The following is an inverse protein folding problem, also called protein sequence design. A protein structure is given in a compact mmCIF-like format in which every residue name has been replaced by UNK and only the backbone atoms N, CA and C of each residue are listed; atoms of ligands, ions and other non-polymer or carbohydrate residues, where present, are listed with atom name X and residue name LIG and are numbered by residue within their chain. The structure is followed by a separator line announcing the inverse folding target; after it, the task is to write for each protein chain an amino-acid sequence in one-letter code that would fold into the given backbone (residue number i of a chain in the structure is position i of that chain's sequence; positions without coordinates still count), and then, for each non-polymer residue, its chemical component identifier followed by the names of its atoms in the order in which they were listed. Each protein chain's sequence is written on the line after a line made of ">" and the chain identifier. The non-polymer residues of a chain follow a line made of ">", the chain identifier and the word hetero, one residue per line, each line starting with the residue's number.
data_IF_785429061370
#
_entry.id   IF_785429061370
#
_cell.length_a   1.000
_cell.length_b   1.000
_cell.length_c   1.000
_cell.angle_alpha   90.00
_cell.angle_beta   90.00
_cell.angle_gamma   90.00
#
_symmetry.space_group_name_H-M   'P 1'
#
loop_
_entity.id
_entity.type
_entity.pdbx_description
1 polymer ?
#
# COMPACT_ATOMS: atom_id res chain seq x y z
N UNK A 1 21.07 8.79 9.09
CA UNK A 1 21.82 6.98 8.70
C UNK A 1 20.46 6.30 8.29
N UNK A 2 20.63 5.64 7.54
CA UNK A 2 18.90 4.59 7.48
C UNK A 2 19.24 3.50 7.71
N UNK A 3 18.14 3.48 9.59
CA UNK A 3 17.92 2.07 10.35
C UNK A 3 16.79 1.24 9.36
N UNK A 4 17.66 0.26 8.92
CA UNK A 4 17.31 -0.94 8.62
C UNK A 4 16.45 -1.85 9.77
N UNK A 5 15.48 -1.83 9.81
CA UNK A 5 15.26 -2.68 10.79
C UNK A 5 14.23 -4.02 10.34
N UNK A 6 15.29 -5.29 10.39
CA UNK A 6 14.85 -6.60 9.71
C UNK A 6 13.32 -7.16 10.55
N UNK A 7 12.51 -6.75 10.31
CA UNK A 7 11.32 -7.55 10.55
C UNK A 7 11.23 -8.38 9.81
N UNK A 8 11.30 -9.85 9.78
CA UNK A 8 11.20 -10.89 9.16
C UNK A 8 9.88 -11.36 8.73
N UNK A 9 9.71 -10.31 7.64
CA UNK A 9 8.79 -10.53 6.71
C UNK A 9 8.44 -11.42 5.37
N UNK A 10 8.42 -12.90 5.00
CA UNK A 10 8.59 -13.64 5.37
C UNK A 10 9.38 -13.44 3.71
N UNK A 11 9.43 -12.54 2.81
CA UNK A 11 10.49 -12.27 1.78
C UNK A 11 10.25 -10.77 1.10
N UNK A 12 10.92 -10.16 2.16
CA UNK A 12 11.10 -8.67 1.82
C UNK A 12 12.25 -7.63 3.18
N UNK A 13 12.28 -6.73 3.10
CA UNK A 13 12.74 -5.40 3.70
C UNK A 13 11.88 -4.31 3.68
N UNK A 14 11.71 -3.92 4.58
CA UNK A 14 11.37 -2.88 5.29
C UNK A 14 11.95 -1.85 6.06
N UNK A 15 12.60 -0.71 5.02
CA UNK A 15 13.30 0.27 5.73
C UNK A 15 12.62 1.65 6.40
N UNK A 16 12.57 1.59 7.16
CA UNK A 16 11.62 2.82 8.00
C UNK A 16 13.16 3.74 8.42
N UNK A 17 12.47 5.78 8.04
CA UNK A 17 13.46 6.49 7.54
C UNK A 17 13.26 6.91 9.27
N UNK A 18 15.02 7.34 10.06
CA UNK A 18 15.48 7.54 11.16
C UNK A 18 15.81 8.52 10.88
N UNK A 19 15.52 9.72 11.51
CA UNK A 19 16.33 11.00 11.41
C UNK A 19 16.83 11.53 12.55
N UNK A 20 18.49 12.11 12.68
CA UNK A 20 18.94 12.86 13.73
C UNK A 20 18.08 14.27 13.66
N UNK A 21 17.99 14.74 14.71
CA UNK A 21 17.21 16.07 15.18
C UNK A 21 18.02 17.13 14.11
N UNK A 22 19.15 16.70 13.93
CA UNK A 22 20.18 17.98 13.12
C UNK A 22 20.56 17.77 11.91
N UNK A 23 19.84 16.53 11.62
CA UNK A 23 20.25 16.06 10.04
C UNK A 23 19.07 16.58 8.87
N UNK A 24 19.20 17.67 8.76
CA UNK A 24 18.51 18.71 7.49
C UNK A 24 17.86 18.24 6.22
N UNK A 25 19.03 17.53 6.01
CA UNK A 25 19.06 16.52 4.80
C UNK A 25 17.97 15.62 4.46
N UNK A 26 18.50 14.61 5.93
CA UNK A 26 17.25 13.40 6.49
C UNK A 26 15.96 14.66 6.78
N UNK A 27 16.08 15.36 7.27
CA UNK A 27 14.62 15.43 7.61
C UNK A 27 13.62 16.32 6.26
N UNK A 28 14.55 17.05 5.41
CA UNK A 28 13.98 17.49 3.82
C UNK A 28 13.28 16.37 3.34
N UNK A 29 13.71 15.62 3.23
CA UNK A 29 12.74 14.11 2.69
C UNK A 29 12.28 13.44 3.03
N UNK A 30 10.86 13.88 3.03
CA UNK A 30 9.45 13.21 2.79
C UNK A 30 9.35 11.80 3.35
N UNK A 31 10.07 11.14 2.20
CA UNK A 31 9.66 9.60 2.31
C UNK A 31 10.09 9.12 4.25
N UNK A 32 8.92 8.63 4.64
CA UNK A 32 8.61 7.30 5.35
C UNK A 32 9.45 6.48 5.97
N UNK A 33 9.02 5.64 4.20
CA UNK A 33 9.35 4.35 3.97
C UNK A 33 9.41 3.91 3.12
N UNK A 34 10.11 2.48 3.32
CA UNK A 34 10.15 1.98 2.00
C UNK A 34 10.54 0.41 2.01
N UNK A 35 9.53 -0.55 0.91
CA UNK A 35 9.23 -1.67 1.43
C UNK A 35 9.54 -1.96 -0.23
N UNK A 36 10.58 -2.89 0.19
CA UNK A 36 10.64 -4.09 -0.75
C UNK A 36 9.70 -5.65 -0.60
N UNK A 37 9.67 -5.95 -1.71
CA UNK A 37 8.97 -7.56 -1.41
C UNK A 37 9.44 -8.55 -2.62
N UNK A 38 9.77 -9.56 -2.33
CA UNK A 38 10.16 -10.35 -3.56
C UNK A 38 9.36 -11.63 -3.37
N UNK A 39 8.70 -11.70 -4.56
CA UNK A 39 8.08 -12.86 -4.49
C UNK A 39 8.16 -13.71 -5.96
N UNK A 40 8.53 -15.20 -5.66
CA UNK A 40 8.70 -15.75 -6.25
C UNK A 40 7.39 -16.84 -6.59
N UNK A 41 6.59 -16.21 -8.11
CA UNK A 41 5.67 -17.14 -8.62
C UNK A 41 6.02 -18.36 -9.37
N UNK A 42 5.88 -19.49 -9.31
CA UNK A 42 6.10 -20.75 -9.52
C UNK A 42 5.99 -20.76 -11.16
N UNK A 43 6.95 -21.29 -12.03
CA UNK A 43 6.66 -21.06 -13.35
C UNK A 43 5.58 -21.64 -13.90
N UNK A 44 4.59 -21.20 -14.34
CA UNK A 44 2.75 -21.70 -14.35
C UNK A 44 2.75 -20.61 -16.00
N UNK A 45 2.05 -21.41 -16.35
CA UNK A 45 1.44 -20.72 -18.12
C UNK A 45 0.23 -20.42 -17.64
N UNK A 46 -0.08 -20.19 -16.53
CA UNK A 46 -1.17 -18.93 -16.06
C UNK A 46 -1.07 -18.70 -14.26
N UNK A 47 -1.17 -17.72 -14.25
CA UNK A 47 -1.53 -17.47 -12.87
C UNK A 47 -3.03 -17.04 -12.95
N UNK A 48 -3.62 -17.72 -11.50
CA UNK A 48 -5.37 -17.26 -11.61
C UNK A 48 -5.08 -15.73 -11.03
N UNK A 49 -6.10 -15.25 -12.09
CA UNK A 49 -6.43 -13.58 -12.38
C UNK A 49 -7.51 -13.20 -10.91
N UNK A 50 -7.48 -12.37 -9.86
CA UNK A 50 -6.20 -11.04 -9.54
C UNK A 50 -5.60 -11.33 -9.19
N UNK A 51 -4.46 -11.58 -9.27
CA UNK A 51 -3.38 -11.15 -8.39
C UNK A 51 -3.09 -10.21 -6.84
N UNK A 52 -3.23 -10.90 -5.73
CA UNK A 52 -2.99 -9.42 -4.99
C UNK A 52 -1.53 -9.15 -5.10
N UNK A 53 -1.23 -7.78 -4.86
CA UNK A 53 0.09 -6.60 -5.40
C UNK A 53 0.64 -6.45 -4.24
N UNK A 54 -0.31 -5.28 -3.51
CA UNK A 54 0.10 -4.79 -2.14
C UNK A 54 -0.88 -4.19 -1.71
N UNK A 55 -0.71 -4.60 0.25
CA UNK A 55 -1.91 -3.89 0.68
C UNK A 55 -1.14 -2.84 1.26
N UNK A 56 -2.11 -1.53 0.88
CA UNK A 56 -2.15 0.16 1.57
C UNK A 56 -2.83 0.38 2.21
N UNK A 57 -1.95 0.71 3.99
CA UNK A 57 -2.86 1.20 4.88
C UNK A 57 -1.97 2.78 5.58
N UNK A 58 -3.10 3.30 5.41
CA UNK A 58 -3.16 4.75 6.01
C UNK A 58 -3.39 4.63 7.57
N UNK A 59 -2.44 5.13 8.03
CA UNK A 59 -2.66 5.78 9.58
C UNK A 59 -3.16 7.04 10.42
N UNK A 60 -4.40 7.09 9.96
CA UNK A 60 -4.82 8.51 10.49
C UNK A 60 -6.09 8.03 11.48
N UNK A 61 -6.39 8.77 12.45
CA UNK A 61 -7.57 8.78 13.56
C UNK A 61 -8.56 9.77 12.99
N UNK A 62 -9.69 9.50 13.27
CA UNK A 62 -11.26 10.13 12.86
C UNK A 62 -11.16 11.16 13.38
N UNK A 63 -11.74 12.32 12.25
CA UNK A 63 -12.72 11.89 11.51
C UNK A 63 -12.22 12.41 10.33
N UNK A 64 -10.86 11.84 9.64
CA UNK A 64 -10.41 11.73 8.17
C UNK A 64 -11.19 10.47 7.53
N UNK A 65 -11.02 11.23 6.55
CA UNK A 65 -11.26 9.93 5.26
C UNK A 65 -9.82 9.54 4.24
N UNK A 66 -9.49 8.54 3.76
CA UNK A 66 -8.42 8.46 2.69
C UNK A 66 -9.30 7.76 1.23
N UNK A 67 -9.17 8.15 0.11
CA UNK A 67 -8.81 8.15 -1.38
C UNK A 67 -7.58 7.61 -2.02
N UNK A 68 -7.89 6.27 -2.66
CA UNK A 68 -6.43 6.06 -3.39
C UNK A 68 -7.57 6.04 -4.89
N UNK A 69 -5.95 6.80 -5.29
CA UNK A 69 -6.44 6.44 -7.41
C UNK A 69 -4.90 6.22 -7.78
N UNK A 70 -5.23 5.23 -8.86
CA UNK A 70 -4.10 4.85 -9.59
C UNK A 70 -3.96 6.72 -10.64
N UNK A 71 -2.56 6.10 -11.20
CA UNK A 71 -2.38 6.69 -12.39
C UNK A 71 -2.86 6.45 -13.19
N UNK A 72 -2.14 6.79 -14.78
CA UNK A 72 -3.48 6.10 -15.82
C UNK A 72 -2.41 5.00 -16.29
N UNK A 73 -1.48 4.73 -16.02
CA UNK A 73 -0.17 3.52 -16.51
C UNK A 73 -0.94 2.27 -15.30
N UNK A 74 -0.74 2.49 -14.32
CA UNK A 74 -1.52 1.72 -13.31
C UNK A 74 -2.64 1.43 -13.80
N UNK A 75 -3.88 2.25 -14.12
CA UNK A 75 -5.40 1.93 -14.66
C UNK A 75 -5.15 0.58 -15.76
N UNK A 76 -3.91 0.53 -16.51
CA UNK A 76 -4.10 -0.46 -17.44
C UNK A 76 -4.22 -1.77 -17.08
N UNK A 77 -3.26 -2.35 -16.10
CA UNK A 77 -2.95 -3.87 -15.64
C UNK A 77 -3.70 -3.85 -14.09
N UNK A 78 -3.82 -2.75 -13.10
CA UNK A 78 -3.86 -2.55 -11.88
C UNK A 78 -5.28 -2.49 -11.63
N UNK A 79 -5.97 -3.12 -10.44
CA UNK A 79 -7.62 -2.30 -9.75
C UNK A 79 -7.38 -1.86 -8.36
N UNK A 80 -7.39 -0.97 -7.75
CA UNK A 80 -7.79 -1.12 -6.72
C UNK A 80 -8.91 -1.61 -5.94
N UNK A 81 -8.85 -1.99 -4.72
CA UNK A 81 -10.06 -2.88 -4.05
C UNK A 81 -10.15 -2.35 -2.42
N UNK A 82 -11.32 -2.34 -2.06
CA UNK A 82 -10.97 -2.57 -0.49
C UNK A 82 -11.49 -3.37 -0.08
N UNK A 83 -10.47 -3.52 1.10
CA UNK A 83 -10.77 -4.61 2.21
C UNK A 83 -11.55 -5.06 2.66
N UNK A 84 -12.37 -5.93 2.85
CA UNK A 84 -13.55 -5.81 3.15
C UNK A 84 -13.76 -5.00 4.40
N UNK A 85 -14.89 -4.39 4.43
CA UNK A 85 -15.25 -3.39 5.31
C UNK A 85 -15.40 -3.94 6.95
N UNK A 86 -14.15 -4.01 7.36
CA UNK A 86 -14.14 -4.31 9.50
C UNK A 86 -14.67 -2.87 9.98
N UNK A 87 -15.74 -3.51 9.88
CA UNK A 87 -16.62 -2.52 10.68
C UNK A 87 -18.05 -2.72 10.55
N UNK A 88 -18.27 -4.01 9.97
CA UNK A 88 -20.08 -4.41 9.71
C UNK A 88 -20.13 -5.81 10.94
N UNK A 89 -18.90 -6.19 11.56
CA UNK A 89 -18.43 -7.46 11.76
C UNK A 89 -18.89 -7.70 13.26
N UNK A 90 -17.85 -6.50 13.28
CA UNK A 90 -17.72 -5.95 15.24
C UNK A 90 -18.76 -5.28 16.55
N UNK A 91 -19.70 -4.90 15.28
CA UNK A 91 -21.01 -4.36 15.88
C UNK A 91 -22.17 -5.36 16.54
N UNK A 92 -21.87 -7.07 16.45
CA UNK A 92 -22.53 -7.31 17.30
C UNK A 92 -22.16 -8.27 18.11
N UNK A 93 -21.11 -8.38 18.47
CA UNK A 93 -20.52 -9.18 19.71
C UNK A 93 -19.25 -8.57 20.38
N UNK A 94 -19.45 -6.71 20.76
CA UNK A 94 -18.66 -6.82 21.95
C UNK A 94 -19.78 -5.32 22.48
N UNK A 95 -19.95 -5.82 23.76
CA UNK A 95 -20.09 -5.71 25.48
C UNK A 95 -18.81 -4.95 25.62
N UNK A 96 -18.69 -3.82 26.16
CA UNK A 96 -17.37 -3.38 27.13
C UNK A 96 -16.59 -3.59 26.51
N UNK A 97 -15.75 -2.61 25.35
CA UNK A 97 -14.54 -1.72 24.67
C UNK A 97 -15.02 -0.55 24.21
N UNK A 98 -14.04 0.27 24.32
CA UNK A 98 -14.33 1.15 24.06
C UNK A 98 -14.42 1.40 22.54
N UNK A 99 -15.59 2.03 21.73
CA UNK A 99 -15.71 1.88 20.35
C UNK A 99 -14.55 2.50 19.64
N UNK A 100 -13.38 2.32 19.46
CA UNK A 100 -12.62 2.62 18.44
C UNK A 100 -13.32 2.51 16.61
N UNK A 101 -14.10 3.82 16.34
CA UNK A 101 -14.31 3.66 15.14
C UNK A 101 -13.23 3.28 14.10
N UNK A 102 -12.98 2.13 14.04
CA UNK A 102 -12.20 1.62 12.82
C UNK A 102 -12.53 2.33 11.50
N UNK A 103 -11.91 3.39 11.06
CA UNK A 103 -12.31 3.74 9.91
C UNK A 103 -11.91 2.78 8.46
N UNK A 104 -12.82 2.11 7.90
CA UNK A 104 -13.26 1.06 7.11
C UNK A 104 -12.63 1.24 5.93
N UNK A 105 -12.21 2.69 5.72
CA UNK A 105 -11.47 3.42 4.34
C UNK A 105 -10.16 3.61 3.74
N UNK A 106 -9.33 3.24 5.56
CA UNK A 106 -8.08 3.12 5.86
C UNK A 106 -7.24 2.05 5.21
N UNK A 107 -7.73 1.37 4.66
CA UNK A 107 -6.75 -0.06 3.61
C UNK A 107 -7.46 -0.19 2.32
N UNK A 108 -6.22 -0.16 1.58
CA UNK A 108 -6.53 -0.68 0.28
C UNK A 108 -5.96 -1.89 -0.75
N UNK A 109 -6.05 -2.50 -1.01
CA UNK A 109 -5.49 -3.77 -2.03
C UNK A 109 -5.20 -3.28 -3.60
N UNK A 110 -3.77 -3.22 -3.48
CA UNK A 110 -3.72 -2.64 -5.14
C UNK A 110 -3.21 -4.23 -5.82
N UNK A 111 -4.44 -4.85 -6.39
CA UNK A 111 -4.24 -5.80 -7.12
C UNK A 111 -4.12 -6.00 -8.74
N UNK A 112 -3.22 -7.06 -9.42
CA UNK A 112 -3.20 -7.07 -10.80
C UNK A 112 -4.44 -7.55 -11.93
N UNK A 113 -5.02 -6.31 -12.69
CA UNK A 113 -6.61 -7.01 -13.09
C UNK A 113 -5.96 -7.55 -14.58
N UNK A 114 -4.98 -7.73 -15.09
CA UNK A 114 -4.76 -7.78 -16.14
C UNK A 114 -3.34 -8.56 -16.16
N UNK A 115 -3.03 -9.58 -17.22
CA UNK A 115 -1.65 -10.01 -17.06
C UNK A 115 -0.60 -8.94 -17.76
N UNK A 116 0.72 -9.37 -17.55
CA UNK A 116 1.84 -8.44 -18.08
C UNK A 116 2.43 -9.21 -18.68
N UNK A 117 2.73 -8.89 -20.04
CA UNK A 117 3.48 -9.79 -20.43
C UNK A 117 4.99 -9.40 -20.73
N UNK A 118 5.92 -10.46 -20.07
CA UNK A 118 7.35 -9.82 -20.07
C UNK A 118 8.68 -10.04 -20.86
N UNK A 119 9.54 -9.42 -20.99
CA UNK A 119 9.86 -8.91 -20.07
C UNK A 119 9.83 -7.55 -19.74
N UNK A 120 8.97 -7.18 -18.62
CA UNK A 120 8.55 -5.88 -18.62
C UNK A 120 8.90 -4.95 -16.76
N UNK A 121 9.12 -4.03 -16.91
CA UNK A 121 9.02 -3.40 -15.51
C UNK A 121 7.32 -2.43 -15.63
N UNK A 122 6.91 -2.44 -14.54
CA UNK A 122 5.51 -1.65 -14.66
C UNK A 122 5.65 -0.90 -13.39
N UNK A 123 5.55 0.54 -13.05
CA UNK A 123 5.94 1.41 -12.40
C UNK A 123 4.37 1.91 -12.02
N UNK A 124 3.65 1.60 -10.95
CA UNK A 124 2.31 2.06 -10.78
C UNK A 124 2.41 3.22 -9.29
N UNK A 125 1.94 4.38 -9.68
CA UNK A 125 1.78 5.45 -8.86
C UNK A 125 0.60 5.56 -8.08
N UNK A 126 0.19 4.87 -6.80
CA UNK A 126 -0.88 4.78 -5.81
C UNK A 126 -0.48 6.58 -5.20
N UNK A 127 -1.77 7.40 -5.65
CA UNK A 127 -2.06 8.66 -4.97
C UNK A 127 -3.02 8.03 -4.11
N UNK A 128 -2.64 8.94 -3.12
CA UNK A 128 -3.29 8.86 -1.50
C UNK A 128 -3.82 10.33 -1.03
N UNK A 129 -5.33 10.75 -0.67
CA UNK A 129 -5.22 11.54 -0.54
C UNK A 129 -6.25 11.26 0.72
N UNK A 130 -5.42 12.29 1.82
CA UNK A 130 -6.22 12.60 3.00
C UNK A 130 -7.37 13.44 2.80
N UNK A 131 -8.42 13.28 3.45
CA UNK A 131 -9.63 14.21 3.39
C UNK A 131 -10.05 14.83 4.59
N UNK A 132 -10.82 15.74 5.30
CA UNK A 132 -11.43 16.23 6.16
C UNK A 132 -12.81 15.47 6.24
N UNK A 133 -13.23 15.75 7.19
CA UNK A 133 -14.86 15.87 7.25
C UNK A 133 -15.50 16.12 6.25
N UNK A 134 -14.90 17.57 5.79
CA UNK A 134 -15.95 18.43 5.13
C UNK A 134 -15.41 18.02 3.74
N UNK A 135 -14.13 17.23 3.09
CA UNK A 135 -13.73 16.91 2.45
C UNK A 135 -12.65 17.41 1.50
N UNK A 136 -11.76 18.26 2.66
CA UNK A 136 -10.93 19.27 1.88
C UNK A 136 -9.58 18.30 2.17
N UNK A 137 -8.85 18.27 1.10
CA UNK A 137 -7.62 17.88 1.39
C UNK A 137 -6.51 18.32 2.19
N UNK A 138 -6.22 17.50 3.31
CA UNK A 138 -4.88 17.49 4.36
C UNK A 138 -4.21 17.46 4.06
N UNK A 139 -3.84 16.52 2.92
CA UNK A 139 -2.62 15.30 3.11
C UNK A 139 -2.17 14.95 1.86
N UNK A 140 -1.28 14.96 1.20
CA UNK A 140 -1.66 14.47 -0.38
C UNK A 140 0.05 13.34 -0.13
N UNK A 141 -0.55 11.88 -0.51
CA UNK A 141 1.36 10.72 -0.59
C UNK A 141 1.19 10.08 -1.78
N UNK A 142 1.85 9.80 -1.98
CA UNK A 142 2.31 8.77 -3.38
C UNK A 142 2.97 7.76 -2.98
N UNK A 143 2.51 6.47 -3.01
CA UNK A 143 3.15 4.99 -2.95
C UNK A 143 3.65 4.86 -4.30
N UNK A 144 5.05 4.45 -4.42
CA UNK A 144 5.24 4.10 -5.73
C UNK A 144 5.32 2.52 -5.77
N UNK A 145 5.07 1.83 -6.44
CA UNK A 145 5.16 0.22 -6.59
C UNK A 145 6.00 0.17 -8.19
N UNK A 146 6.73 -0.91 -7.70
CA UNK A 146 7.49 -1.15 -9.29
C UNK A 146 7.19 -2.91 -9.28
N UNK A 147 7.27 -2.99 -10.57
CA UNK A 147 6.43 -4.48 -10.68
C UNK A 147 6.96 -4.87 -11.49
N UNK A 148 8.32 -5.72 -11.46
CA UNK A 148 8.86 -6.38 -12.64
C UNK A 148 8.39 -8.10 -12.80
N UNK A 149 8.62 -7.98 -14.32
CA UNK A 149 8.32 -9.38 -14.87
C UNK A 149 9.28 -10.31 -15.55
N UNK A 150 9.66 -10.65 -14.67
CA UNK A 150 11.21 -11.61 -15.73
C UNK A 150 10.88 -12.17 -16.92
N UNK A 151 11.81 -12.39 -17.74
CA UNK A 151 12.17 -13.14 -18.91
C UNK A 151 12.18 -14.14 -19.05
N UNK A 152 12.80 -14.93 -17.34
CA UNK A 152 12.69 -16.19 -17.43
C UNK A 152 11.68 -16.69 -16.91
N UNK A 153 11.20 -17.70 -16.76
CA UNK A 153 9.83 -18.95 -16.09
C UNK A 153 11.34 -19.60 -14.99
N UNK A 154 10.82 -19.77 -13.85
CA UNK A 154 11.63 -20.28 -12.89
C UNK A 154 10.72 -21.74 -12.28
#
# INVERSE_FOLDING_TARGET
>A
MLLIHFSRIQDGYSCIKVCGSEDATCLGNHTKEILYQFRALPSTTFVRYPIEVSRIRTHMDTPFSVDYSLDTVGLRHFIIEQDRNIGKELSSLALQRPKQSFNTNLLRIVKLAKPIAGPATERIRVNIHTKSRTGVILAYNVAIIEVYVSRYYF
#
